data_IF_992535667009
#
_entry.id   IF_992535667009
#
_cell.length_a   1.000
_cell.length_b   1.000
_cell.length_c   1.000
_cell.angle_alpha   90.00
_cell.angle_beta   90.00
_cell.angle_gamma   90.00
#
_symmetry.space_group_name_H-M   'P 1'
#
loop_
_entity.id
_entity.type
_entity.pdbx_description
1 polymer ?
#
# COMPACT_ATOMS: atom_id res chain seq x y z
N UNK A 1 -0.09 20.18 -2.55
CA UNK A 1 -0.86 18.42 -1.68
C UNK A 1 -2.21 19.06 -1.40
N UNK A 2 -3.58 19.10 -2.46
CA UNK A 2 -4.29 19.99 -2.20
C UNK A 2 -5.83 19.70 -1.79
N UNK A 3 -5.70 18.31 -1.34
CA UNK A 3 -6.76 17.67 -1.52
C UNK A 3 -6.66 16.29 -0.48
N UNK A 4 -5.69 16.47 0.22
CA UNK A 4 -5.09 15.39 1.26
C UNK A 4 -5.71 16.26 2.79
N UNK A 5 -6.87 15.51 3.29
CA UNK A 5 -7.36 15.76 4.94
C UNK A 5 -7.71 14.57 5.66
N UNK A 6 -8.01 15.19 7.13
CA UNK A 6 -8.63 14.24 7.73
C UNK A 6 -9.91 15.04 8.00
N UNK A 7 -10.52 16.44 7.50
CA UNK A 7 -11.51 16.62 7.48
C UNK A 7 -12.49 17.09 5.98
N UNK A 8 -12.97 16.01 5.52
CA UNK A 8 -13.50 16.10 3.88
C UNK A 8 -14.64 16.51 4.00
N UNK A 9 -15.18 17.39 4.66
CA UNK A 9 -16.43 18.52 4.86
C UNK A 9 -16.24 20.08 4.11
N UNK A 10 -15.02 19.97 4.99
CA UNK A 10 -14.10 21.50 5.29
C UNK A 10 -13.59 21.51 4.46
N UNK A 11 -12.79 20.64 3.82
CA UNK A 11 -11.62 20.87 2.86
C UNK A 11 -12.06 20.34 1.11
N UNK A 12 -11.84 21.78 0.36
CA UNK A 12 -12.34 21.41 -1.21
C UNK A 12 -13.84 20.89 -1.26
N UNK A 13 -13.69 19.96 -2.24
CA UNK A 13 -15.28 19.23 -2.57
C UNK A 13 -14.61 17.80 -2.29
N UNK A 14 -13.77 16.90 -1.42
CA UNK A 14 -13.42 15.82 -1.26
C UNK A 14 -14.35 14.85 -0.40
N UNK A 15 -15.53 15.60 0.25
CA UNK A 15 -16.62 14.25 0.07
C UNK A 15 -17.47 14.02 -0.49
N UNK A 16 -17.64 15.16 -1.70
CA UNK A 16 -18.81 14.61 -2.68
C UNK A 16 -17.81 13.77 -3.85
N UNK A 17 -16.34 13.96 -3.77
CA UNK A 17 -15.77 13.06 -4.60
C UNK A 17 -15.61 11.56 -4.30
N UNK A 18 -15.85 11.43 -3.33
CA UNK A 18 -15.95 9.96 -2.39
C UNK A 18 -16.59 8.86 -3.02
N UNK A 19 -15.35 7.52 -4.20
CA UNK A 19 -15.96 6.87 -4.81
C UNK A 19 -17.06 5.24 -3.87
N UNK A 20 -17.70 5.08 -4.53
CA UNK A 20 -18.34 3.94 -3.82
C UNK A 20 -17.34 2.99 -3.53
N UNK A 21 -17.99 2.57 -2.53
CA UNK A 21 -17.34 0.78 -1.97
C UNK A 21 -18.05 0.10 -2.56
N UNK A 22 -16.99 -0.99 -2.93
CA UNK A 22 -17.33 -2.24 -3.52
C UNK A 22 -16.83 -3.64 -2.70
N UNK A 23 -17.52 -4.79 -2.29
CA UNK A 23 -17.48 -5.83 -1.67
C UNK A 23 -17.61 -6.98 -2.76
N UNK A 24 -17.07 -8.51 -2.59
CA UNK A 24 -17.46 -9.30 -3.14
C UNK A 24 -18.19 -10.33 -2.02
N UNK A 25 -19.32 -10.68 -2.27
CA UNK A 25 -20.02 -11.56 -1.09
C UNK A 25 -19.62 -13.02 -0.83
N UNK A 26 -19.51 -13.28 -1.65
CA UNK A 26 -18.33 -14.84 -2.12
C UNK A 26 -17.58 -14.73 -3.02
N UNK A 27 -16.40 -16.00 -3.21
CA UNK A 27 -15.48 -15.70 -4.44
C UNK A 27 -15.79 -16.01 -5.61
N UNK A 28 -17.24 -16.51 -5.73
CA UNK A 28 -17.43 -16.79 -7.45
C UNK A 28 -18.53 -15.19 -7.91
N UNK A 29 -19.42 -15.05 -7.08
CA UNK A 29 -19.90 -13.56 -7.26
C UNK A 29 -19.86 -12.55 -7.63
N UNK A 30 -20.56 -11.32 -8.09
CA UNK A 30 -19.82 -10.27 -9.00
C UNK A 30 -19.34 -9.15 -7.90
N UNK A 31 -18.43 -8.38 -8.33
CA UNK A 31 -18.48 -7.46 -6.98
C UNK A 31 -20.07 -6.03 -6.82
N UNK A 32 -20.13 -5.50 -5.81
CA UNK A 32 -21.91 -5.43 -5.28
C UNK A 32 -21.71 -4.32 -4.32
N UNK A 33 -21.92 -3.21 -4.87
CA UNK A 33 -21.62 -1.96 -3.78
C UNK A 33 -22.58 -2.28 -2.46
N UNK A 34 -23.93 -2.70 -2.47
CA UNK A 34 -24.87 -3.77 -1.55
C UNK A 34 -23.84 -4.48 -0.17
N UNK A 35 -22.95 -5.07 -0.72
CA UNK A 35 -22.08 -6.12 0.12
C UNK A 35 -20.82 -5.40 0.86
N UNK A 36 -20.35 -4.10 0.35
CA UNK A 36 -19.33 -3.43 1.07
C UNK A 36 -19.82 -2.95 2.66
N UNK A 37 -21.31 -2.81 2.82
CA UNK A 37 -22.08 -2.86 3.69
C UNK A 37 -21.93 -3.63 4.72
N UNK A 38 -22.23 -5.14 4.46
CA UNK A 38 -22.45 -6.31 5.25
C UNK A 38 -20.74 -6.83 5.75
N UNK A 39 -19.94 -6.31 5.03
CA UNK A 39 -17.77 -6.96 5.71
C UNK A 39 -17.84 -5.80 6.57
N UNK A 40 -18.70 -5.59 7.41
CA UNK A 40 -17.97 -4.57 8.80
C UNK A 40 -16.93 -3.97 9.09
N UNK A 41 -16.23 -3.42 8.04
CA UNK A 41 -15.04 -2.05 8.16
C UNK A 41 -15.86 -1.04 7.90
N UNK A 42 -16.81 -0.73 9.11
CA UNK A 42 -16.84 0.68 9.64
C UNK A 42 -17.70 1.39 8.16
N UNK A 43 -19.19 1.85 8.61
CA UNK A 43 -19.28 3.36 8.14
C UNK A 43 -18.04 4.20 7.62
N UNK A 44 -18.12 4.73 6.77
CA UNK A 44 -16.95 5.56 6.43
C UNK A 44 -17.29 6.79 7.18
N UNK A 45 -17.24 7.08 8.87
CA UNK A 45 -17.19 8.08 9.55
C UNK A 45 -16.61 9.38 9.10
N UNK A 46 -16.80 10.14 8.21
CA UNK A 46 -16.38 11.14 7.89
C UNK A 46 -16.42 12.52 9.16
N UNK A 47 -15.14 13.48 9.00
CA UNK A 47 -14.52 14.18 9.62
C UNK A 47 -14.82 13.34 11.74
N UNK A 48 -13.96 12.65 11.81
CA UNK A 48 -14.01 11.95 13.33
C UNK A 48 -13.54 13.61 14.24
N UNK A 49 -14.00 13.39 15.07
CA UNK A 49 -13.49 14.09 15.98
C UNK A 49 -12.17 14.20 16.50
N UNK A 50 -11.24 12.64 16.51
CA UNK A 50 -9.79 12.38 16.58
C UNK A 50 -9.58 11.84 15.15
N UNK A 51 -8.30 12.54 14.86
CA UNK A 51 -7.06 12.54 13.78
C UNK A 51 -6.35 11.38 13.77
N UNK A 52 -6.68 10.35 13.43
CA UNK A 52 -6.11 8.72 13.75
C UNK A 52 -4.67 8.60 12.62
N UNK A 53 -3.57 8.71 12.87
CA UNK A 53 -2.29 9.16 11.95
C UNK A 53 -2.04 7.69 11.04
N UNK A 54 -2.65 6.89 11.49
CA UNK A 54 -2.78 5.75 10.76
C UNK A 54 -3.66 5.32 10.27
N UNK A 55 -4.61 5.87 10.04
CA UNK A 55 -6.70 5.55 9.71
C UNK A 55 -7.08 6.83 9.15
N UNK A 56 -8.41 7.32 8.11
CA UNK A 56 -8.44 7.81 7.89
C UNK A 56 -7.84 9.54 7.09
N UNK A 57 -7.02 8.92 7.17
CA UNK A 57 -6.44 10.31 6.39
C UNK A 57 -7.18 9.91 4.16
N UNK A 58 -8.33 11.26 4.26
CA UNK A 58 -8.48 11.19 2.67
C UNK A 58 -7.12 11.57 1.99
N UNK A 59 -7.00 11.30 0.89
CA UNK A 59 -5.65 11.89 -0.34
C UNK A 59 -6.41 11.36 -1.35
N UNK A 60 -6.17 12.13 -2.60
CA UNK A 60 -6.14 12.00 -4.08
C UNK A 60 -5.13 10.85 -4.45
N UNK A 61 -4.76 9.51 -5.16
CA UNK A 61 -3.80 9.14 -5.99
C UNK A 61 -2.97 10.16 -6.19
N UNK A 62 -3.41 11.24 -6.94
CA UNK A 62 -2.12 12.60 -7.31
C UNK A 62 -1.24 13.03 -5.97
N UNK A 63 -2.09 13.12 -5.11
CA UNK A 63 -1.51 13.91 -3.91
C UNK A 63 -0.83 12.73 -3.26
N UNK A 64 -1.28 11.40 -2.85
CA UNK A 64 -0.25 10.86 -2.27
C UNK A 64 0.96 10.49 -3.36
N UNK A 65 0.98 10.26 -4.55
CA UNK A 65 2.15 10.16 -5.39
C UNK A 65 3.20 11.04 -5.57
N UNK A 66 2.65 12.60 -4.86
CA UNK A 66 3.39 13.77 -5.32
C UNK A 66 4.48 13.28 -3.60
N UNK A 67 4.01 12.49 -2.57
CA UNK A 67 4.26 12.52 -1.29
C UNK A 67 5.41 10.99 -2.02
N UNK A 68 5.00 10.12 -2.28
CA UNK A 68 5.83 9.09 -2.94
C UNK A 68 7.00 9.35 -3.62
N UNK A 69 6.77 10.33 -4.16
CA UNK A 69 7.68 11.13 -5.80
C UNK A 69 9.17 11.53 -4.73
N UNK A 70 8.53 12.17 -3.74
CA UNK A 70 9.18 13.60 -3.18
C UNK A 70 10.60 12.53 -2.50
N UNK A 71 10.19 11.61 -1.80
CA UNK A 71 10.38 10.96 -0.60
C UNK A 71 11.50 9.63 -1.66
N UNK A 72 11.02 9.19 -2.79
CA UNK A 72 11.87 8.11 -3.88
C UNK A 72 13.19 9.04 -4.56
N UNK A 73 13.05 10.71 -4.91
CA UNK A 73 13.77 11.73 -5.16
C UNK A 73 14.49 12.17 -3.89
N UNK A 74 14.40 12.28 -2.98
CA UNK A 74 15.33 12.30 -1.89
C UNK A 74 15.30 13.88 -1.78
N UNK A 75 14.27 14.09 -2.10
CA UNK A 75 14.55 15.78 -2.82
C UNK A 75 14.64 17.17 -1.12
N UNK A 76 15.03 16.42 -0.28
CA UNK A 76 14.75 17.47 0.90
C UNK A 76 13.59 17.90 1.83
N UNK A 77 12.63 18.30 0.44
CA UNK A 77 11.16 18.93 0.33
C UNK A 77 10.54 18.62 2.23
N UNK A 78 10.55 17.27 2.48
CA UNK A 78 10.00 16.85 3.57
C UNK A 78 10.27 16.70 4.82
N UNK A 79 11.35 15.71 4.75
CA UNK A 79 12.76 15.48 5.57
C UNK A 79 14.02 15.02 4.89
N UNK A 80 15.07 15.67 5.84
CA UNK A 80 16.79 15.48 5.46
C UNK A 80 16.89 13.99 5.02
N UNK A 81 17.63 14.53 3.60
CA UNK A 81 18.21 13.34 2.61
C UNK A 81 18.34 12.22 4.17
N UNK A 82 19.16 12.23 4.89
CA UNK A 82 19.45 11.08 5.56
C UNK A 82 18.60 10.67 6.17
N UNK A 83 17.74 11.16 6.79
CA UNK A 83 16.49 10.85 7.53
C UNK A 83 15.60 9.72 6.16
N UNK A 84 15.60 10.32 5.19
CA UNK A 84 15.10 9.05 4.19
C UNK A 84 15.78 8.36 4.11
N UNK A 85 17.02 8.09 4.05
CA UNK A 85 17.87 7.15 3.75
C UNK A 85 17.47 5.90 4.81
N UNK A 86 16.94 6.37 5.76
CA UNK A 86 16.72 5.70 7.74
C UNK A 86 15.67 4.98 7.44
N UNK A 87 14.38 5.96 6.69
CA UNK A 87 13.28 5.36 6.42
C UNK A 87 12.82 3.72 5.78
N UNK A 88 14.36 3.57 5.14
CA UNK A 88 14.64 1.99 3.93
C UNK A 88 15.65 1.54 4.76
N UNK A 89 15.92 1.51 6.15
CA UNK A 89 17.02 0.83 6.87
C UNK A 89 16.17 0.20 7.59
N UNK A 90 16.10 -1.29 8.20
CA UNK A 90 15.34 -2.38 9.10
C UNK A 90 16.52 -2.06 10.15
N UNK A 91 15.42 -1.70 11.46
CA UNK A 91 16.24 -1.61 12.51
C UNK A 91 15.48 -3.01 13.51
N UNK A 92 15.22 -3.80 12.69
CA UNK A 92 14.89 -5.10 13.51
C UNK A 92 15.67 -6.51 14.12
N UNK A 93 15.61 -6.78 14.75
CA UNK A 93 16.47 -7.86 15.24
C UNK A 93 16.08 -9.49 14.53
N UNK A 94 16.83 -10.17 14.75
CA UNK A 94 16.29 -11.44 13.85
C UNK A 94 14.86 -12.31 14.20
N UNK A 95 14.61 -11.98 15.61
CA UNK A 95 13.60 -12.89 16.19
C UNK A 95 12.39 -11.95 15.48
N UNK A 96 12.66 -10.30 15.57
CA UNK A 96 11.40 -9.42 15.42
C UNK A 96 10.99 -10.41 13.60
N UNK A 97 12.54 -10.38 12.72
CA UNK A 97 12.03 -10.43 11.14
C UNK A 97 11.72 -12.02 11.37
N UNK A 98 11.77 -13.09 12.13
CA UNK A 98 11.61 -14.64 12.00
C UNK A 98 9.52 -13.99 12.27
N UNK A 99 9.36 -13.16 13.37
CA UNK A 99 8.13 -13.06 13.49
C UNK A 99 7.26 -12.70 12.42
N UNK A 100 7.64 -11.65 12.34
CA UNK A 100 7.25 -11.25 10.78
C UNK A 100 7.24 -12.29 9.49
N UNK A 101 7.98 -13.01 9.41
CA UNK A 101 7.90 -14.01 8.60
C UNK A 101 6.96 -15.23 8.17
N UNK A 102 6.82 -15.71 9.62
CA UNK A 102 5.25 -16.23 10.58
C UNK A 102 4.12 -15.37 10.31
N UNK A 103 4.04 -14.31 10.12
CA UNK A 103 2.81 -13.19 9.65
C UNK A 103 2.54 -13.29 8.17
N UNK A 104 3.36 -13.29 7.84
CA UNK A 104 3.52 -12.82 5.74
C UNK A 104 3.19 -14.91 5.32
N UNK A 105 3.74 -15.73 6.28
CA UNK A 105 3.34 -16.95 5.94
C UNK A 105 1.65 -17.28 6.31
N UNK A 106 0.60 -16.32 6.46
CA UNK A 106 -0.65 -16.48 6.52
C UNK A 106 -1.27 -15.91 5.03
N UNK A 107 -2.05 -16.54 4.66
CA UNK A 107 -2.41 -15.90 3.18
C UNK A 107 -3.05 -14.53 3.71
N UNK A 108 -3.98 -14.51 4.08
CA UNK A 108 -4.81 -13.39 4.96
C UNK A 108 -4.10 -11.89 5.15
N UNK A 109 -3.17 -12.69 5.46
CA UNK A 109 -1.76 -11.32 6.57
C UNK A 109 -1.40 -10.92 5.18
N UNK A 110 -0.56 -11.63 4.62
CA UNK A 110 0.34 -11.23 3.10
C UNK A 110 -0.44 -10.40 1.94
N UNK A 111 -1.44 -10.81 2.01
CA UNK A 111 -2.47 -10.14 1.16
C UNK A 111 -3.01 -8.90 1.06
N UNK A 112 -3.25 -8.31 3.10
CA UNK A 112 -3.33 -6.97 3.43
C UNK A 112 -1.86 -6.50 3.62
N UNK A 113 -1.34 -6.75 3.84
CA UNK A 113 0.27 -6.12 3.65
C UNK A 113 0.83 -5.63 3.19
N UNK A 114 1.17 -6.86 1.89
CA UNK A 114 1.72 -6.18 0.91
C UNK A 114 0.93 -7.29 -0.70
N UNK A 115 -0.37 -6.49 -0.84
CA UNK A 115 -1.12 -7.19 -2.17
C UNK A 115 -0.16 -7.07 -2.86
N UNK A 116 -0.24 -8.47 -4.03
CA UNK A 116 0.56 -9.20 -5.37
C UNK A 116 1.24 -10.03 -4.50
N UNK A 117 1.82 -10.07 -3.48
CA UNK A 117 2.98 -10.66 -3.18
C UNK A 117 2.72 -11.98 -2.62
N UNK A 118 3.65 -12.98 -3.68
CA UNK A 118 3.43 -14.60 -3.09
C UNK A 118 3.67 -14.70 -1.33
N UNK A 119 2.86 -15.55 -1.18
CA UNK A 119 2.69 -15.88 0.70
C UNK A 119 4.00 -16.28 0.79
N UNK A 120 5.10 -16.06 1.87
CA UNK A 120 6.39 -16.35 2.56
C UNK A 120 6.99 -17.69 2.41
N UNK A 121 7.62 -18.23 1.96
CA UNK A 121 7.94 -19.67 1.67
C UNK A 121 7.15 -20.48 0.48
N UNK A 122 6.17 -19.84 0.11
CA UNK A 122 5.92 -20.76 -0.99
C UNK A 122 7.23 -20.56 -2.60
N UNK A 123 7.08 -20.87 -3.56
CA UNK A 123 7.64 -20.80 -4.82
C UNK A 123 7.47 -19.28 -5.40
N UNK A 124 8.76 -18.73 -5.78
CA UNK A 124 8.71 -17.22 -5.98
C UNK A 124 8.53 -16.29 -4.63
N UNK A 125 8.61 -16.60 -3.75
CA UNK A 125 8.52 -15.75 -2.45
C UNK A 125 9.51 -15.10 -2.14
N UNK A 126 9.58 -13.59 -2.12
CA UNK A 126 10.78 -12.91 -1.83
C UNK A 126 10.82 -12.89 0.08
N UNK A 127 12.33 -12.52 0.53
CA UNK A 127 12.52 -12.12 1.87
C UNK A 127 12.32 -10.51 2.53
N UNK A 128 11.56 -10.43 3.73
CA UNK A 128 11.15 -9.12 3.63
C UNK A 128 11.30 -8.90 5.43
N UNK A 129 11.64 -7.43 5.45
CA UNK A 129 12.04 -6.99 7.05
C UNK A 129 10.86 -5.77 7.00
N UNK A 130 11.19 -5.14 8.15
CA UNK A 130 10.27 -3.47 7.90
C UNK A 130 11.35 -2.64 8.72
N UNK A 131 10.92 -1.52 8.01
CA UNK A 131 11.83 -0.27 8.02
C UNK A 131 10.65 0.75 8.70
N UNK A 132 10.78 1.75 9.02
CA UNK A 132 10.31 2.89 9.48
C UNK A 132 8.65 3.40 8.46
N UNK A 133 9.03 3.37 7.07
CA UNK A 133 7.92 3.67 6.21
C UNK A 133 6.84 2.34 6.03
N UNK A 134 7.44 1.43 6.03
CA UNK A 134 6.90 -0.15 5.81
C UNK A 134 7.39 -1.29 5.73
N UNK A 135 6.94 -2.31 5.24
CA UNK A 135 8.01 -3.43 4.70
C UNK A 135 8.54 -3.06 3.63
N UNK A 136 10.04 -3.93 3.90
CA UNK A 136 11.32 -4.25 3.41
C UNK A 136 11.33 -5.21 2.08
N UNK A 137 11.40 -4.97 1.14
CA UNK A 137 11.64 -6.31 -0.05
C UNK A 137 13.10 -6.64 -0.18
N UNK A 138 13.72 -7.41 0.30
CA UNK A 138 15.11 -8.19 0.05
C UNK A 138 15.55 -8.95 -0.99
N UNK A 139 14.08 -9.38 -1.76
CA UNK A 139 14.87 -10.11 -2.85
C UNK A 139 14.37 -9.09 -4.72
N UNK A 140 15.00 -8.97 -5.08
CA UNK A 140 14.77 -8.57 -6.61
C UNK A 140 13.74 -9.34 -7.17
N UNK A 141 12.82 -8.39 -7.85
CA UNK A 141 12.09 -9.65 -9.06
C UNK A 141 12.46 -9.40 -10.26
N UNK A 142 12.66 -10.32 -11.53
CA UNK A 142 13.35 -10.25 -12.14
C UNK A 142 12.98 -8.81 -13.64
N UNK A 143 11.73 -8.59 -13.24
CA UNK A 143 11.11 -8.06 -14.43
C UNK A 143 10.25 -6.74 -13.46
N UNK A 144 10.79 -6.56 -12.55
CA UNK A 144 10.03 -5.42 -11.58
C UNK A 144 10.65 -5.03 -10.20
N UNK A 145 10.57 -4.77 -9.31
CA UNK A 145 10.64 -4.15 -8.01
C UNK A 145 12.36 -4.55 -7.56
N UNK A 146 13.11 -3.66 -7.59
CA UNK A 146 14.37 -4.18 -6.89
C UNK A 146 14.41 -4.63 -5.65
N UNK A 147 15.34 -5.05 -4.84
CA UNK A 147 15.34 -5.14 -3.64
C UNK A 147 16.03 -4.30 -2.61
N UNK A 148 15.69 -3.84 -1.59
CA UNK A 148 15.27 -2.42 -0.63
C UNK A 148 14.31 -1.45 -0.95
N UNK A 149 13.51 -2.08 -1.81
CA UNK A 149 12.11 -1.31 -1.99
C UNK A 149 11.17 -1.32 -0.87
N UNK A 150 10.42 0.13 -0.17
CA UNK A 150 9.09 -0.36 0.49
C UNK A 150 7.91 0.28 -0.10
N UNK A 151 7.39 -1.10 1.01
CA UNK A 151 5.69 -0.83 0.13
C UNK A 151 5.08 -1.41 1.62
N UNK A 152 3.68 -1.04 1.36
CA UNK A 152 2.35 -1.63 2.18
C UNK A 152 1.11 -1.39 1.35
N UNK A 153 -0.04 -2.27 2.22
CA UNK A 153 -1.03 -2.26 1.56
C UNK A 153 -1.97 -1.33 2.39
N UNK A 154 -3.36 -0.89 2.25
CA UNK A 154 -4.24 -0.50 3.34
C UNK A 154 -5.54 -1.15 2.71
N UNK A 155 -6.44 -0.84 4.26
CA UNK A 155 -7.46 -1.71 3.69
C UNK A 155 -8.39 -1.59 2.36
N UNK A 156 -8.98 -0.44 1.98
CA UNK A 156 -9.53 -0.52 1.13
C UNK A 156 -8.66 -1.27 -0.42
N UNK A 157 -8.13 -2.32 -0.37
CA UNK A 157 -7.01 -3.20 -1.05
C UNK A 157 -6.34 -2.03 -1.93
N UNK A 158 -5.87 -0.97 -1.42
CA UNK A 158 -4.83 -0.02 -1.81
C UNK A 158 -3.35 -0.74 -1.72
N UNK A 159 -2.50 -0.07 -2.69
CA UNK A 159 -1.10 -0.38 -2.38
C UNK A 159 -0.09 0.29 -2.36
N UNK A 160 0.93 0.91 -2.26
CA UNK A 160 1.91 1.68 -2.12
C UNK A 160 3.73 1.15 -2.57
N UNK A 161 4.44 1.74 -3.23
CA UNK A 161 5.42 1.01 -3.38
C UNK A 161 6.61 2.55 -3.48
N UNK A 162 7.62 2.06 -3.08
CA UNK A 162 9.12 2.99 -3.57
C UNK A 162 10.36 2.24 -3.67
N UNK A 163 10.43 2.48 -4.56
CA UNK A 163 11.91 1.35 -5.46
C UNK A 163 13.00 2.36 -5.82
N UNK A 164 13.55 2.93 -5.04
CA UNK A 164 14.79 4.00 -5.01
C UNK A 164 16.35 3.05 -6.34
N UNK A 165 16.27 1.98 -6.28
CA UNK A 165 17.09 1.46 -7.09
C UNK A 165 16.47 1.30 -8.54
N UNK A 166 15.70 0.55 -8.53
CA UNK A 166 14.45 0.76 -9.53
C UNK A 166 14.09 2.18 -10.48
N UNK A 167 14.48 2.80 -9.49
CA UNK A 167 13.88 4.62 -9.59
C UNK A 167 12.13 4.29 -10.10
N UNK A 168 11.60 4.27 -9.27
CA UNK A 168 10.15 3.76 -9.32
C UNK A 168 9.05 4.06 -8.33
N UNK A 169 8.14 4.60 -8.28
CA UNK A 169 7.56 4.59 -6.93
C UNK A 169 5.96 4.87 -7.77
N UNK A 170 4.81 4.59 -6.53
CA UNK A 170 3.11 4.20 -7.28
C UNK A 170 2.24 3.72 -6.22
N UNK A 171 0.83 3.99 -6.54
CA UNK A 171 0.06 3.98 -5.66
C UNK A 171 -1.15 3.36 -6.53
N UNK A 172 -1.75 1.91 -6.15
CA UNK A 172 -2.56 1.77 -6.86
C UNK A 172 -3.83 1.43 -5.56
N UNK A 173 -5.07 2.20 -6.11
CA UNK A 173 -6.07 2.70 -5.49
C UNK A 173 -7.50 2.10 -5.61
N UNK A 174 -7.52 1.54 -4.85
CA UNK A 174 -8.96 0.99 -4.97
C UNK A 174 -9.82 1.82 -3.55
N UNK A 175 -11.29 1.22 -3.60
CA UNK A 175 -12.48 1.30 -2.28
C UNK A 175 -12.57 -0.24 -2.63
N UNK A 176 -11.96 -1.37 -2.84
CA UNK A 176 -12.75 -2.76 -2.51
C UNK A 176 -12.08 -3.17 -1.31
N UNK A 177 -13.34 -4.24 -0.54
CA UNK A 177 -13.16 -4.85 0.73
C UNK A 177 -14.01 -5.89 0.76
N UNK A 178 -13.57 -7.44 1.24
CA UNK A 178 -12.51 -6.79 2.41
C UNK A 178 -11.12 -6.95 2.54
N UNK A 179 -10.26 -6.31 3.00
CA UNK A 179 -8.94 -6.32 2.76
C UNK A 179 -8.18 -7.79 2.07
N UNK A 180 -7.28 -7.44 1.57
CA UNK A 180 -6.75 -9.13 1.32
C UNK A 180 -7.61 -10.21 0.35
N UNK A 181 -8.50 -9.33 -0.61
CA UNK A 181 -9.47 -9.85 -1.84
C UNK A 181 -8.63 -10.54 -2.86
N UNK A 182 -9.22 -12.03 -3.24
CA UNK A 182 -8.21 -12.64 -3.54
C UNK A 182 -8.18 -12.53 -5.29
N UNK A 183 -9.46 -12.14 -5.70
CA UNK A 183 -9.18 -11.89 -6.98
C UNK A 183 -8.43 -10.76 -7.53
N UNK A 184 -8.38 -9.75 -6.17
CA UNK A 184 -7.64 -8.15 -6.35
C UNK A 184 -6.28 -8.83 -6.50
N UNK A 185 -5.51 -9.59 -5.96
CA UNK A 185 -3.92 -9.72 -5.87
C UNK A 185 -3.53 -10.10 -7.24
N UNK A 186 -4.04 -10.90 -8.10
CA UNK A 186 -3.17 -10.72 -9.14
C UNK A 186 -3.11 -9.39 -10.27
N UNK A 187 -4.24 -8.27 -10.17
CA UNK A 187 -4.12 -6.63 -10.49
C UNK A 187 -3.77 -6.49 -10.32
N UNK A 188 -2.90 -6.35 -8.67
CA UNK A 188 -2.00 -5.69 -8.22
C UNK A 188 -1.37 -5.71 -8.67
N UNK A 189 -0.48 -7.35 -8.35
CA UNK A 189 0.62 -7.50 -8.97
C UNK A 189 1.27 -7.28 -10.64
N UNK A 190 0.35 -6.94 -11.58
CA UNK A 190 0.35 -7.04 -12.87
C UNK A 190 0.81 -5.83 -12.77
N UNK A 191 -0.04 -4.94 -12.21
CA UNK A 191 -0.41 -3.49 -12.67
C UNK A 191 1.09 -2.88 -11.59
N UNK A 192 1.73 -3.57 -10.89
CA UNK A 192 3.00 -3.15 -9.99
C UNK A 192 4.10 -3.71 -10.95
N UNK A 193 4.25 -4.71 -11.35
CA UNK A 193 4.74 -5.00 -12.61
C UNK A 193 5.24 -4.54 -13.79
N UNK A 194 4.10 -3.71 -14.61
CA UNK A 194 3.97 -3.33 -15.48
C UNK A 194 4.46 -1.52 -15.25
N UNK A 195 3.89 -0.70 -14.10
CA UNK A 195 4.52 0.12 -14.13
C UNK A 195 6.24 0.24 -14.00
N UNK A 196 6.50 -0.72 -12.76
CA UNK A 196 7.97 -1.19 -13.04
C UNK A 196 8.69 -0.75 -13.83
N UNK A 197 8.42 -1.95 -15.40
CA UNK A 197 8.88 -2.12 -16.03
C UNK A 197 8.83 -0.71 -16.70
N UNK A 198 7.84 -0.40 -17.05
CA UNK A 198 7.75 1.16 -18.29
C UNK A 198 8.41 2.22 -17.78
N UNK A 199 8.82 2.75 -16.06
CA UNK A 199 9.35 3.54 -15.64
C UNK A 199 10.78 2.99 -15.07
N UNK A 200 11.21 2.20 -15.19
CA UNK A 200 12.72 1.54 -15.01
C UNK A 200 13.33 2.05 -15.95
N UNK A 201 14.79 3.44 -15.34
CA UNK A 201 15.89 3.88 -16.06
C UNK A 201 16.50 2.45 -16.70
N UNK A 202 16.52 2.46 -18.43
CA UNK A 202 17.75 2.28 -19.09
C UNK A 202 19.24 2.34 -18.30
#
# INVERSE_FOLDING_TARGET
MDDTTFKTRSHNDVAARLPPKVGRPSPEEPLSEENASLNSTRNLVLDHKDQYGSARLFSTAEDYLRLLKSILRNDGRILKPETVDTLFTSKMSPSSDAALNKTLMIPGMVAAMVPGEPIVGSPGAGKWTHGLLGLIGLTAKEEGLQAGRAQLGGAPNLKWWIDRKGNSCGVFATQLSPPGEKKHQPVTHLFQQEMAKRYRKS
#
